data_IF_236579238199
#
_entry.id   IF_236579238199
#
_cell.length_a   1.000
_cell.length_b   1.000
_cell.length_c   1.000
_cell.angle_alpha   90.00
_cell.angle_beta   90.00
_cell.angle_gamma   90.00
#
_symmetry.space_group_name_H-M   'P 1'
#
loop_
_entity.id
_entity.type
_entity.pdbx_description
1 polymer ?
#
# COMPACT_ATOMS: atom_id res chain seq x y z
N UNK A 1 26.54 60.28 -18.60
CA UNK A 1 26.88 60.62 -17.08
C UNK A 1 25.83 60.40 -16.21
N UNK A 2 25.12 59.57 -15.40
CA UNK A 2 25.22 59.39 -13.66
C UNK A 2 25.27 58.01 -13.53
N UNK A 3 25.89 58.08 -12.14
CA UNK A 3 26.92 56.61 -11.48
C UNK A 3 25.41 55.75 -11.12
N UNK A 4 26.12 54.75 -10.53
CA UNK A 4 24.85 52.97 -9.69
C UNK A 4 25.75 53.39 -8.49
N UNK A 5 24.85 53.57 -7.24
CA UNK A 5 25.36 53.75 -5.67
C UNK A 5 25.97 51.71 -5.57
N UNK A 6 27.12 52.01 -5.46
CA UNK A 6 27.95 50.75 -4.33
C UNK A 6 27.10 50.10 -3.76
N UNK A 7 27.74 48.60 -4.02
CA UNK A 7 27.78 47.62 -2.72
C UNK A 7 28.44 47.98 -1.32
N UNK A 8 27.64 47.25 -0.16
CA UNK A 8 28.42 47.30 1.03
C UNK A 8 28.73 45.60 1.31
N UNK A 9 30.11 45.14 1.51
CA UNK A 9 30.27 44.19 2.11
C UNK A 9 30.25 44.74 4.04
N UNK A 10 29.78 44.09 4.89
CA UNK A 10 30.37 43.89 6.21
C UNK A 10 30.57 42.97 6.42
N UNK A 11 32.23 42.42 6.28
CA UNK A 11 33.28 41.88 7.36
C UNK A 11 33.49 42.39 8.84
N UNK A 12 32.32 41.38 9.52
CA UNK A 12 32.77 41.89 11.26
C UNK A 12 34.11 40.32 11.87
N UNK A 13 34.99 41.25 12.58
CA UNK A 13 35.35 40.39 13.36
C UNK A 13 36.02 39.71 14.21
N UNK A 14 36.12 38.63 14.15
CA UNK A 14 36.73 37.60 15.35
C UNK A 14 37.41 38.20 16.80
N UNK A 15 36.26 38.20 17.49
CA UNK A 15 37.40 38.61 19.02
C UNK A 15 37.09 37.64 19.54
N UNK A 16 38.41 37.21 20.09
CA UNK A 16 38.59 35.99 21.06
C UNK A 16 38.58 36.61 22.44
N UNK A 17 38.19 36.18 23.09
CA UNK A 17 38.78 36.75 24.82
C UNK A 17 38.95 35.01 25.42
N UNK A 18 39.94 34.65 25.87
CA UNK A 18 40.53 33.63 26.85
C UNK A 18 40.10 34.27 28.01
N UNK A 19 39.96 33.29 29.03
CA UNK A 19 39.57 33.55 30.47
C UNK A 19 39.97 31.99 31.15
N UNK A 20 41.23 31.25 31.54
CA UNK A 20 41.42 30.40 31.92
C UNK A 20 41.61 30.20 33.33
N UNK A 21 40.75 29.72 34.24
CA UNK A 21 40.83 29.63 35.84
C UNK A 21 40.82 27.95 35.69
N UNK A 22 42.17 27.17 35.75
CA UNK A 22 42.68 26.24 36.49
C UNK A 22 41.91 25.75 37.71
N UNK A 23 41.50 24.87 38.28
CA UNK A 23 41.51 24.37 39.76
C UNK A 23 41.41 22.67 40.08
N UNK A 24 42.69 22.44 41.06
CA UNK A 24 43.05 21.16 40.58
C UNK A 24 42.15 20.70 42.53
N UNK A 25 41.78 19.04 42.12
CA UNK A 25 42.07 18.28 43.49
C UNK A 25 41.09 18.59 44.73
N UNK A 26 40.20 17.83 45.03
CA UNK A 26 40.67 16.59 45.94
C UNK A 26 39.68 15.57 46.03
N UNK A 27 40.25 13.91 45.41
CA UNK A 27 39.03 12.94 45.91
C UNK A 27 39.31 12.44 47.14
N UNK A 28 38.38 12.55 48.07
CA UNK A 28 38.12 11.89 49.16
C UNK A 28 37.09 10.67 49.34
N UNK A 29 37.88 9.62 49.25
CA UNK A 29 37.01 8.03 49.55
C UNK A 29 36.70 7.89 51.08
N UNK A 30 35.39 7.61 51.16
CA UNK A 30 34.45 7.76 52.40
C UNK A 30 34.53 6.23 52.67
N UNK A 31 34.53 5.25 53.29
CA UNK A 31 34.36 4.13 53.45
C UNK A 31 32.63 3.74 54.16
N UNK A 32 31.80 3.06 53.32
CA UNK A 32 30.46 2.49 53.63
C UNK A 32 30.41 1.04 54.14
N UNK A 33 30.15 0.49 55.57
CA UNK A 33 30.41 -0.33 56.34
C UNK A 33 28.95 -1.17 56.02
N UNK A 34 28.81 -2.51 55.76
CA UNK A 34 28.12 -3.37 55.29
C UNK A 34 26.80 -3.50 56.22
N UNK A 35 25.85 -3.05 55.86
CA UNK A 35 24.35 -3.32 56.39
C UNK A 35 23.68 -4.46 56.13
N UNK A 36 23.64 -5.13 57.08
CA UNK A 36 23.09 -6.80 57.17
C UNK A 36 21.21 -6.62 56.70
N UNK A 37 21.41 -6.80 55.61
CA UNK A 37 19.57 -7.21 55.72
C UNK A 37 18.94 -8.49 55.72
N UNK A 38 18.17 -8.31 56.64
CA UNK A 38 17.32 -10.06 56.82
C UNK A 38 17.29 -10.38 55.35
N UNK A 39 17.16 -11.69 55.21
CA UNK A 39 16.79 -12.64 54.04
C UNK A 39 15.03 -12.79 54.43
N UNK A 40 14.10 -12.09 53.57
CA UNK A 40 12.63 -12.30 53.79
C UNK A 40 12.70 -13.67 52.68
N UNK A 41 12.36 -14.66 53.40
CA UNK A 41 11.79 -16.25 52.48
C UNK A 41 10.61 -15.99 51.66
N UNK A 42 10.46 -14.77 50.29
CA UNK A 42 9.62 -15.31 50.09
C UNK A 42 9.23 -15.90 48.89
N UNK A 43 8.48 -17.04 49.32
CA UNK A 43 8.80 -18.26 47.94
C UNK A 43 8.38 -18.22 46.64
N UNK A 44 9.32 -18.41 45.84
CA UNK A 44 9.63 -18.11 44.67
C UNK A 44 8.91 -19.53 44.13
N UNK A 45 7.25 -18.77 43.78
CA UNK A 45 6.52 -19.94 42.23
C UNK A 45 7.89 -19.38 40.89
N UNK A 46 8.94 -20.71 40.45
CA UNK A 46 9.63 -20.34 39.73
C UNK A 46 8.04 -20.53 37.99
N UNK A 47 7.45 -19.76 38.20
CA UNK A 47 6.78 -19.72 36.77
C UNK A 47 7.41 -20.22 35.64
N UNK A 48 8.01 -20.90 35.14
CA UNK A 48 8.67 -21.04 34.03
C UNK A 48 8.01 -20.18 32.98
N UNK A 49 8.51 -19.36 32.15
CA UNK A 49 7.77 -18.30 30.96
C UNK A 49 7.49 -19.54 30.03
N UNK A 50 6.02 -19.87 30.13
CA UNK A 50 5.43 -20.78 29.46
C UNK A 50 5.42 -20.12 28.08
N UNK A 51 6.51 -20.21 27.09
CA UNK A 51 6.77 -20.04 25.40
C UNK A 51 5.43 -20.32 25.31
N UNK A 52 4.72 -19.41 25.13
CA UNK A 52 3.23 -19.31 24.22
C UNK A 52 3.43 -18.27 23.63
N UNK A 53 4.61 -18.01 22.09
CA UNK A 53 4.55 -17.87 21.29
C UNK A 53 3.50 -18.83 20.41
N UNK A 54 2.24 -18.53 20.52
CA UNK A 54 1.67 -19.07 19.53
C UNK A 54 1.81 -18.17 18.28
N UNK A 55 2.31 -19.47 16.92
CA UNK A 55 2.97 -19.25 16.20
C UNK A 55 2.28 -18.12 15.24
N UNK A 56 2.24 -17.25 14.82
CA UNK A 56 1.74 -16.03 14.33
C UNK A 56 0.59 -16.45 13.00
N UNK A 57 -0.47 -16.90 13.42
CA UNK A 57 -1.89 -17.26 12.67
C UNK A 57 -1.31 -17.21 10.94
N UNK A 58 -0.65 -16.09 11.00
CA UNK A 58 -0.58 -16.15 9.45
C UNK A 58 0.74 -16.28 8.97
N UNK A 59 0.81 -17.44 7.77
CA UNK A 59 2.27 -18.26 7.87
C UNK A 59 3.21 -16.79 6.88
N UNK A 60 4.24 -17.07 6.41
CA UNK A 60 5.22 -15.95 5.71
C UNK A 60 4.49 -16.28 4.50
N UNK A 61 4.17 -15.41 3.51
CA UNK A 61 3.82 -15.34 2.45
C UNK A 61 5.28 -15.44 1.39
N UNK A 62 4.85 -15.89 0.13
CA UNK A 62 6.25 -16.07 -0.85
C UNK A 62 5.88 -14.98 -1.98
N UNK A 63 5.01 -14.79 -3.12
CA UNK A 63 4.57 -13.83 -3.73
C UNK A 63 2.77 -13.65 -3.55
N UNK A 64 3.10 -12.41 -3.12
CA UNK A 64 1.65 -11.75 -3.19
C UNK A 64 1.30 -11.33 -4.39
N UNK A 65 -0.12 -11.44 -4.87
CA UNK A 65 -0.84 -10.09 -6.12
C UNK A 65 -1.76 -9.62 -5.15
N UNK A 66 -1.91 -8.27 -4.79
CA UNK A 66 -3.35 -7.78 -4.89
C UNK A 66 -4.02 -6.37 -5.92
N UNK A 67 -4.94 -7.59 -6.45
CA UNK A 67 -5.67 -6.54 -7.18
C UNK A 67 -6.88 -6.02 -6.83
N UNK A 68 -7.20 -4.79 -7.16
CA UNK A 68 -7.86 -3.87 -6.66
C UNK A 68 -8.98 -3.79 -8.05
N UNK A 69 -10.34 -3.60 -7.22
CA UNK A 69 -11.45 -3.15 -8.25
C UNK A 69 -11.95 -2.02 -7.57
N UNK A 70 -12.48 -1.08 -8.23
CA UNK A 70 -13.41 0.38 -8.40
C UNK A 70 -14.40 0.01 -7.74
N UNK A 71 -15.25 0.93 -6.59
CA UNK A 71 -16.72 1.49 -6.46
C UNK A 71 -17.63 0.10 -6.96
N UNK A 72 -17.43 -0.99 -6.09
CA UNK A 72 -18.29 -1.92 -6.48
C UNK A 72 -18.65 -2.64 -4.78
N UNK A 73 -19.94 -2.38 -4.37
CA UNK A 73 -20.12 -2.74 -3.31
C UNK A 73 -20.16 -4.24 -3.01
N UNK A 74 -20.05 -5.09 -2.09
CA UNK A 74 -20.47 -6.41 -1.87
C UNK A 74 -21.84 -7.12 -2.15
N UNK A 75 -23.14 -6.61 -2.58
CA UNK A 75 -24.34 -6.51 -3.32
C UNK A 75 -23.75 -6.33 -4.52
N UNK A 76 -23.32 -5.85 -5.00
CA UNK A 76 -23.27 -5.82 -6.87
C UNK A 76 -22.63 -7.09 -6.78
N UNK A 77 -21.98 -7.85 -6.24
CA UNK A 77 -20.96 -9.42 -6.18
C UNK A 77 -21.66 -10.13 -6.78
N UNK A 78 -22.90 -10.52 -7.60
CA UNK A 78 -23.80 -11.68 -7.73
C UNK A 78 -23.15 -12.18 -8.80
N UNK A 79 -23.83 -13.40 -8.92
CA UNK A 79 -23.74 -14.28 -10.00
C UNK A 79 -23.75 -14.02 -11.19
N UNK A 80 -24.64 -13.52 -11.41
CA UNK A 80 -25.76 -12.81 -12.62
C UNK A 80 -24.41 -11.51 -12.88
N UNK A 81 -24.01 -10.69 -12.24
CA UNK A 81 -22.65 -9.20 -12.92
C UNK A 81 -21.59 -9.72 -12.81
N UNK A 82 -21.29 -10.91 -11.54
CA UNK A 82 -19.61 -11.34 -11.51
C UNK A 82 -19.58 -13.14 -11.26
N UNK A 83 -20.18 -13.69 -12.33
CA UNK A 83 -20.35 -15.48 -12.20
C UNK A 83 -18.85 -15.75 -12.16
N UNK A 84 -17.83 -15.38 -12.28
CA UNK A 84 -16.06 -16.27 -12.04
C UNK A 84 -16.10 -15.29 -10.49
N UNK A 85 -15.91 -14.42 -9.65
CA UNK A 85 -15.82 -13.85 -8.55
C UNK A 85 -16.71 -14.40 -7.74
N UNK A 86 -17.95 -14.27 -8.08
CA UNK A 86 -19.00 -14.74 -7.12
C UNK A 86 -19.23 -16.50 -7.31
N UNK A 87 -18.41 -16.91 -8.19
CA UNK A 87 -18.82 -18.31 -8.49
C UNK A 87 -17.49 -19.05 -8.12
N UNK A 88 -16.72 -19.86 -9.45
CA UNK A 88 -15.60 -20.39 -8.94
C UNK A 88 -14.66 -19.96 -8.06
N UNK A 89 -14.23 -18.36 -8.22
CA UNK A 89 -13.55 -17.93 -7.22
C UNK A 89 -14.01 -18.27 -5.31
N UNK A 90 -15.10 -17.53 -5.66
CA UNK A 90 -15.84 -17.92 -3.76
C UNK A 90 -15.49 -19.20 -3.22
N UNK A 91 -15.51 -20.06 -4.42
CA UNK A 91 -15.77 -21.44 -3.86
C UNK A 91 -14.30 -21.82 -3.19
N UNK A 92 -12.86 -21.20 -3.78
CA UNK A 92 -11.69 -21.85 -3.72
C UNK A 92 -10.88 -20.55 -2.98
N UNK A 93 -11.62 -19.91 -2.50
CA UNK A 93 -11.24 -18.57 -1.47
C UNK A 93 -11.14 -18.77 -0.21
N UNK A 94 -10.46 -17.95 0.60
CA UNK A 94 -10.99 -17.35 1.87
C UNK A 94 -12.06 -16.10 1.32
N UNK A 95 -13.14 -16.19 1.24
CA UNK A 95 -14.14 -15.20 1.07
C UNK A 95 -14.70 -14.22 2.15
N UNK A 96 -14.38 -13.03 2.59
CA UNK A 96 -14.14 -12.34 3.60
C UNK A 96 -15.58 -11.72 3.19
N UNK A 97 -16.48 -11.69 4.26
CA UNK A 97 -18.17 -11.14 4.52
C UNK A 97 -17.87 -9.94 5.95
N UNK A 98 -18.28 -9.22 5.69
CA UNK A 98 -18.31 -8.00 6.87
C UNK A 98 -16.46 -7.19 6.52
N UNK A 99 -15.65 -7.10 5.37
CA UNK A 99 -14.68 -6.53 5.04
C UNK A 99 -15.49 -5.01 4.42
N UNK A 100 -15.01 -3.95 4.93
CA UNK A 100 -15.08 -2.65 4.55
C UNK A 100 -14.31 -1.34 4.21
N UNK A 101 -15.19 -0.74 3.10
CA UNK A 101 -14.08 -0.01 2.36
C UNK A 101 -14.16 1.63 3.87
N UNK A 102 -13.34 2.60 3.86
CA UNK A 102 -12.96 4.08 4.60
C UNK A 102 -14.44 4.87 4.14
N UNK A 103 -15.95 4.83 4.66
CA UNK A 103 -17.08 5.35 3.62
C UNK A 103 -16.95 6.92 4.13
N UNK A 104 -16.06 7.73 4.77
CA UNK A 104 -15.55 9.06 4.70
C UNK A 104 -14.47 9.61 3.38
N UNK A 105 -14.12 8.59 2.76
CA UNK A 105 -12.84 8.55 1.81
C UNK A 105 -13.67 8.54 0.64
N UNK A 106 -13.37 9.27 -0.65
CA UNK A 106 -13.43 8.75 -1.98
C UNK A 106 -11.76 7.79 -2.57
N UNK A 107 -11.74 7.09 -3.30
CA UNK A 107 -10.71 6.04 -4.05
C UNK A 107 -9.56 6.37 -3.99
N UNK A 108 -8.80 7.30 -3.77
CA UNK A 108 -7.71 8.08 -3.38
C UNK A 108 -7.32 7.28 -1.96
N UNK A 109 -8.47 7.60 -1.22
CA UNK A 109 -7.93 7.85 0.33
C UNK A 109 -8.07 6.31 0.93
N UNK A 110 -9.00 5.54 -0.22
CA UNK A 110 -8.99 3.91 0.35
C UNK A 110 -7.63 3.19 -0.12
N UNK A 111 -6.88 3.47 -1.61
CA UNK A 111 -6.08 3.07 -2.33
C UNK A 111 -4.73 2.94 -0.96
N UNK A 112 -4.74 4.92 -0.83
CA UNK A 112 -3.71 5.01 0.56
C UNK A 112 -4.05 4.31 1.73
N UNK A 113 -5.19 4.19 2.59
CA UNK A 113 -5.13 3.64 3.34
C UNK A 113 -4.99 1.73 3.36
N UNK A 114 -5.31 1.50 2.41
CA UNK A 114 -4.63 0.29 2.23
C UNK A 114 -3.00 -0.54 2.13
N UNK A 115 -2.37 0.90 1.62
CA UNK A 115 -0.90 1.09 1.47
C UNK A 115 -0.04 1.20 2.75
N UNK A 116 -0.48 2.04 3.36
CA UNK A 116 -0.20 3.20 4.37
C UNK A 116 -0.82 3.17 5.48
N UNK A 117 -2.31 2.73 5.91
CA UNK A 117 -3.01 2.44 6.93
C UNK A 117 -3.59 3.92 7.73
N UNK A 118 -3.24 5.04 7.04
CA UNK A 118 -3.79 6.04 6.96
C UNK A 118 -3.93 6.94 5.57
N UNK A 119 -4.81 7.60 6.06
CA UNK A 119 -4.99 8.79 4.45
C UNK A 119 -5.51 10.19 5.38
N UNK A 120 -4.77 11.53 4.54
CA UNK A 120 -5.08 12.41 4.94
C UNK A 120 -6.12 13.50 4.14
N UNK A 121 -6.68 14.50 4.11
CA UNK A 121 -8.00 15.12 3.70
C UNK A 121 -7.83 15.40 2.14
N UNK A 122 -6.97 15.45 1.37
CA UNK A 122 -6.82 16.02 -0.12
C UNK A 122 -6.65 14.44 -0.64
N UNK A 123 -6.35 13.23 0.05
CA UNK A 123 -6.40 12.02 -0.44
C UNK A 123 -7.90 11.81 -0.65
N UNK A 124 -8.45 11.48 0.84
CA UNK A 124 -9.52 11.04 0.50
C UNK A 124 -10.55 12.01 -0.07
N UNK A 125 -10.86 13.35 -0.65
CA UNK A 125 -10.97 13.99 -1.32
C UNK A 125 -10.47 13.73 -2.82
N UNK A 126 -10.20 12.62 -3.09
CA UNK A 126 -8.97 12.25 -4.79
C UNK A 126 -8.40 13.99 -5.62
N UNK A 127 -7.73 14.44 -4.98
CA UNK A 127 -6.87 15.49 -5.07
C UNK A 127 -5.96 14.92 -5.27
N UNK A 128 -5.26 15.41 -6.61
CA UNK A 128 -4.03 14.80 -7.76
C UNK A 128 -2.93 15.10 -7.11
N UNK A 129 -1.87 14.15 -7.48
CA UNK A 129 -0.64 15.29 -6.85
C UNK A 129 -0.27 16.39 -7.00
N UNK A 130 -0.45 16.48 -8.38
CA UNK A 130 0.38 17.80 -8.49
C UNK A 130 -0.88 18.55 -9.96
N UNK A 131 -1.21 19.96 -9.87
CA UNK A 131 -2.02 20.29 -10.52
C UNK A 131 -1.57 20.27 -12.18
N UNK A 132 -2.81 20.19 -12.86
CA UNK A 132 -2.52 19.76 -14.42
C UNK A 132 -1.84 20.82 -15.25
N UNK A 133 -2.20 21.94 -14.28
CA UNK A 133 -1.61 23.45 -15.50
C UNK A 133 -0.41 23.96 -15.05
N UNK A 134 -0.29 24.24 -13.85
CA UNK A 134 0.76 24.49 -12.96
C UNK A 134 1.72 23.65 -12.30
N UNK A 135 1.57 23.15 -12.88
CA UNK A 135 2.12 21.53 -11.82
C UNK A 135 2.70 21.93 -10.42
N UNK A 136 1.93 22.69 -9.82
CA UNK A 136 2.02 22.96 -8.59
C UNK A 136 1.64 21.36 -7.47
N UNK A 137 2.25 21.73 -6.51
CA UNK A 137 1.67 20.69 -5.45
C UNK A 137 0.31 20.80 -5.12
N UNK A 138 -0.40 19.81 -5.11
CA UNK A 138 -1.62 19.80 -4.43
C UNK A 138 -1.72 18.46 -3.74
N UNK A 139 -1.62 17.48 -3.97
CA UNK A 139 -1.78 16.02 -2.60
C UNK A 139 -0.71 15.52 -2.74
N UNK A 140 -0.04 15.49 -1.63
CA UNK A 140 0.87 14.26 -1.50
C UNK A 140 1.58 13.90 0.32
N UNK A 141 1.82 12.80 0.37
CA UNK A 141 2.50 12.63 2.08
C UNK A 141 3.79 12.15 1.96
N UNK A 142 4.84 12.36 3.30
CA UNK A 142 5.40 12.13 3.97
C UNK A 142 5.63 10.97 4.90
N UNK A 143 4.55 10.12 4.84
CA UNK A 143 4.36 9.04 5.57
C UNK A 143 5.15 7.55 5.41
N UNK A 144 5.58 6.43 5.96
CA UNK A 144 5.76 4.87 5.89
C UNK A 144 4.87 4.57 5.29
N UNK A 145 5.02 3.60 4.44
CA UNK A 145 4.17 2.91 3.62
C UNK A 145 4.07 1.59 2.84
N UNK A 146 3.91 0.19 2.70
CA UNK A 146 4.08 -0.98 2.53
C UNK A 146 5.07 -0.91 1.32
N UNK A 147 5.35 -0.11 0.45
CA UNK A 147 5.91 -0.09 -0.51
C UNK A 147 7.65 0.61 -0.05
N UNK A 148 7.48 1.44 1.17
CA UNK A 148 8.96 1.62 1.04
C UNK A 148 9.53 0.85 2.33
N UNK A 149 8.39 0.30 3.41
CA UNK A 149 8.68 -1.12 4.02
C UNK A 149 9.33 -2.47 3.00
N UNK A 150 9.17 -2.65 2.29
CA UNK A 150 9.36 -3.70 1.52
C UNK A 150 10.61 -3.20 0.86
N UNK A 151 10.99 -1.72 0.01
CA UNK A 151 12.18 -1.40 -0.19
C UNK A 151 13.19 -1.49 0.49
N UNK A 152 13.33 -1.06 2.02
CA UNK A 152 13.89 -1.06 3.22
C UNK A 152 14.43 -2.77 3.65
N UNK A 153 13.41 -3.11 3.49
CA UNK A 153 14.01 -4.88 4.23
C UNK A 153 14.19 -5.58 2.50
N UNK A 154 14.50 -4.91 1.63
CA UNK A 154 14.91 -5.83 0.69
C UNK A 154 14.17 -6.75 0.25
N UNK A 155 13.01 -6.60 0.29
CA UNK A 155 11.60 -7.29 -0.25
C UNK A 155 11.48 -6.74 -1.62
N UNK A 156 11.79 -7.50 -2.84
CA UNK A 156 11.13 -6.73 -4.17
C UNK A 156 9.36 -6.53 -4.27
N UNK A 157 9.29 -5.58 -4.68
CA UNK A 157 7.92 -5.28 -4.96
C UNK A 157 7.67 -4.77 -6.34
N UNK A 158 6.41 -4.58 -7.14
CA UNK A 158 5.94 -3.61 -7.76
C UNK A 158 4.37 -3.57 -8.52
N UNK A 159 4.22 -2.43 -8.33
CA UNK A 159 2.93 -1.58 -8.73
C UNK A 159 2.57 -1.55 -10.50
N UNK A 160 1.84 -2.27 -10.69
CA UNK A 160 1.12 -2.27 -12.17
C UNK A 160 0.42 -2.09 -12.44
N UNK A 161 0.14 -0.73 -13.54
CA UNK A 161 -0.88 -0.05 -13.60
C UNK A 161 -1.35 -0.05 -15.26
N UNK A 162 -2.44 -0.73 -15.73
CA UNK A 162 -2.96 -0.67 -16.75
C UNK A 162 -3.04 0.37 -17.45
N UNK A 163 -2.92 0.57 -18.70
CA UNK A 163 -3.41 1.91 -19.28
C UNK A 163 -1.91 3.20 -19.54
N UNK A 164 -1.54 2.70 -18.22
CA UNK A 164 -0.43 4.13 -17.55
C UNK A 164 0.71 3.96 -18.69
N UNK A 165 1.04 5.66 -19.04
CA UNK A 165 2.11 5.60 -20.69
C UNK A 165 3.07 5.12 -20.08
N UNK A 166 3.23 5.38 -18.74
CA UNK A 166 5.41 5.58 -18.75
C UNK A 166 5.63 4.89 -17.21
N UNK A 167 6.56 4.84 -16.63
CA UNK A 167 6.91 4.57 -15.57
C UNK A 167 6.29 5.73 -14.80
N UNK A 168 6.15 5.66 -13.42
CA UNK A 168 5.78 7.00 -12.58
C UNK A 168 5.12 7.77 -13.41
N UNK A 169 3.90 7.72 -14.00
CA UNK A 169 2.86 8.72 -14.49
C UNK A 169 2.44 9.13 -13.40
N UNK A 170 1.87 10.83 -13.22
CA UNK A 170 1.29 11.70 -12.18
C UNK A 170 -0.41 12.01 -12.71
N UNK A 171 -0.53 12.09 -14.30
CA UNK A 171 -1.35 12.49 -14.60
C UNK A 171 -2.74 11.64 -15.23
N UNK A 172 -4.09 12.07 -15.32
CA UNK A 172 -4.75 11.10 -15.68
C UNK A 172 -5.02 11.13 -16.98
N UNK A 173 -4.93 10.24 -17.77
CA UNK A 173 -5.07 10.13 -19.28
C UNK A 173 -5.59 8.97 -20.21
N UNK A 174 -5.83 9.11 -21.50
CA UNK A 174 -6.83 7.94 -22.02
C UNK A 174 -8.75 8.42 -21.48
N UNK A 175 -9.49 7.38 -22.19
CA UNK A 175 -10.52 7.59 -21.85
C UNK A 175 -11.66 6.22 -21.88
N UNK A 176 -13.08 6.31 -20.95
CA UNK A 176 -13.41 5.05 -21.04
C UNK A 176 -14.13 4.40 -22.62
N UNK A 177 -14.88 5.57 -23.66
CA UNK A 177 -14.74 5.27 -25.15
C UNK A 177 -13.56 4.32 -25.88
N UNK A 178 -12.05 4.96 -25.56
CA UNK A 178 -11.12 4.46 -25.99
C UNK A 178 -10.72 2.70 -25.43
N UNK A 179 -11.09 2.50 -23.91
CA UNK A 179 -10.78 1.84 -23.00
C UNK A 179 -9.05 1.73 -22.77
N UNK A 180 -8.86 3.22 -22.62
CA UNK A 180 -7.31 3.62 -22.20
C UNK A 180 -7.46 3.80 -21.23
N UNK A 181 -8.68 4.16 -20.31
CA UNK A 181 -8.44 5.35 -19.02
C UNK A 181 -7.60 5.16 -17.79
N UNK A 182 -6.55 5.40 -17.72
CA UNK A 182 -5.27 5.43 -16.72
C UNK A 182 -5.81 6.84 -15.86
N UNK A 183 -6.19 6.36 -14.42
CA UNK A 183 -6.46 7.25 -12.92
C UNK A 183 -5.35 7.21 -12.60
N UNK A 184 -4.76 8.35 -11.79
CA UNK A 184 -3.45 8.78 -11.07
C UNK A 184 -4.08 8.66 -9.63
N UNK A 185 -5.36 8.74 -9.01
CA UNK A 185 -5.90 8.32 -7.76
C UNK A 185 -5.99 6.71 -7.36
N UNK A 186 -5.87 5.83 -8.65
CA UNK A 186 -5.90 4.77 -8.33
C UNK A 186 -4.05 4.01 -7.86
N UNK A 187 -3.06 4.83 -8.15
CA UNK A 187 -1.90 4.50 -8.27
C UNK A 187 -1.32 5.24 -6.44
N UNK A 188 -1.53 4.72 -5.82
CA UNK A 188 -0.99 5.27 -4.37
C UNK A 188 0.60 5.71 -4.37
N UNK A 189 0.94 4.87 -5.60
CA UNK A 189 2.77 4.86 -5.03
C UNK A 189 3.65 6.05 -5.12
N UNK A 190 2.55 6.98 -6.24
CA UNK A 190 2.82 8.06 -6.53
C UNK A 190 2.72 9.36 -6.01
N UNK A 191 1.86 8.91 -4.39
CA UNK A 191 1.68 10.50 -3.56
C UNK A 191 2.30 9.82 -2.03
N UNK A 192 3.51 9.06 -1.98
CA UNK A 192 4.56 9.20 -1.29
C UNK A 192 5.38 9.76 -1.46
N UNK A 193 6.52 11.16 -0.39
CA UNK A 193 7.28 11.40 -0.88
C UNK A 193 9.04 10.44 -0.83
N UNK A 194 8.66 9.34 -0.12
CA UNK A 194 10.08 8.14 -0.04
C UNK A 194 9.31 6.97 -1.15
N UNK A 195 8.75 7.44 -2.01
CA UNK A 195 8.35 6.67 -3.37
C UNK A 195 8.68 7.18 -4.85
N UNK A 196 7.88 8.39 -4.52
CA UNK A 196 8.09 9.52 -6.02
C UNK A 196 9.24 10.42 -5.88
N UNK A 197 9.11 11.01 -4.50
CA UNK A 197 10.37 12.02 -4.87
C UNK A 197 10.24 13.04 -4.37
N UNK A 198 8.69 13.49 -3.66
CA UNK A 198 8.25 15.14 -3.23
C UNK A 198 8.32 15.68 -4.18
N UNK A 199 7.73 15.47 -5.56
CA UNK A 199 7.94 16.98 -6.82
C UNK A 199 6.91 17.55 -6.59
N UNK A 200 6.86 18.97 -5.85
CA UNK A 200 6.08 19.32 -5.45
C UNK A 200 6.39 20.81 -4.76
N UNK A 201 6.82 21.64 -5.94
CA UNK A 201 7.24 22.84 -6.15
C UNK A 201 7.25 23.71 -7.17
N UNK A 202 7.08 24.64 -7.36
CA UNK A 202 7.25 26.19 -8.23
C UNK A 202 8.13 26.07 -9.44
N UNK A 203 8.79 24.92 -9.96
CA UNK A 203 10.33 24.72 -10.78
C UNK A 203 9.30 23.14 -11.67
N UNK A 204 10.36 23.23 -13.11
CA UNK A 204 9.96 22.18 -14.01
C UNK A 204 10.06 20.63 -13.33
N UNK A 205 9.45 20.05 -13.59
CA UNK A 205 9.01 18.95 -12.65
C UNK A 205 10.13 17.89 -12.75
N UNK A 206 10.93 17.82 -11.14
CA UNK A 206 11.82 16.93 -11.01
C UNK A 206 11.76 15.41 -11.73
N UNK A 207 12.97 14.90 -11.83
CA UNK A 207 12.89 13.25 -12.48
C UNK A 207 11.88 12.52 -11.22
N UNK A 208 11.74 11.96 -11.00
CA UNK A 208 11.06 10.64 -10.46
C UNK A 208 11.89 10.25 -9.60
N UNK A 209 11.71 9.91 -8.51
CA UNK A 209 13.00 8.84 -7.28
C UNK A 209 13.37 7.43 -8.77
N UNK A 210 14.78 7.04 -8.60
CA UNK A 210 14.77 6.01 -9.10
C UNK A 210 13.97 4.50 -8.58
N UNK A 211 13.26 4.61 -6.91
CA UNK A 211 12.82 3.96 -6.59
C UNK A 211 11.25 4.09 -7.38
N UNK A 212 11.05 5.01 -7.56
CA UNK A 212 9.03 5.12 -8.52
C UNK A 212 9.44 4.57 -10.01
N UNK A 213 10.11 5.14 -10.55
CA UNK A 213 10.58 4.79 -12.00
C UNK A 213 11.25 3.30 -11.88
N UNK A 214 11.52 2.25 -11.11
CA UNK A 214 11.72 0.88 -11.20
C UNK A 214 10.40 0.06 -10.78
N UNK A 215 9.95 0.41 -9.87
CA UNK A 215 8.52 -0.30 -9.32
C UNK A 215 7.56 -0.04 -9.74
N UNK A 216 6.74 1.02 -9.90
CA UNK A 216 5.70 1.56 -10.37
C UNK A 216 5.51 1.88 -11.98
N UNK A 217 5.09 0.88 -12.73
CA UNK A 217 5.26 0.36 -13.69
C UNK A 217 4.03 0.36 -14.81
N UNK A 218 4.25 -0.05 -16.21
CA UNK A 218 2.72 0.00 -17.09
C UNK A 218 2.87 -1.27 -16.98
N UNK A 219 0.99 -1.88 -16.79
CA UNK A 219 0.64 -3.42 -17.19
C UNK A 219 1.13 -4.03 -18.88
N UNK A 220 1.04 -2.63 -19.53
CA UNK A 220 1.18 -2.75 -21.45
C UNK A 220 1.68 -1.29 -21.70
N UNK A 221 0.88 -1.36 -23.16
CA UNK A 221 0.65 0.03 -23.64
C UNK A 221 0.02 0.70 -23.24
N UNK A 222 -0.46 1.72 -23.80
CA UNK A 222 -1.84 2.77 -23.71
C UNK A 222 -2.57 2.03 -24.91
N UNK A 223 -2.64 0.91 -25.38
CA UNK A 223 -3.44 0.34 -26.12
C UNK A 223 -4.74 0.02 -25.52
N UNK A 224 -6.30 -0.37 -26.12
CA UNK A 224 -7.22 -0.76 -25.35
C UNK A 224 -6.88 -2.19 -24.73
N UNK A 225 -7.21 -1.97 -23.20
CA UNK A 225 -7.31 -3.07 -22.13
C UNK A 225 -5.75 -3.69 -22.43
N UNK A 226 -4.72 -3.06 -22.80
CA UNK A 226 -3.39 -3.95 -23.14
C UNK A 226 -2.84 -4.26 -21.77
N UNK A 227 -2.59 -5.62 -21.51
CA UNK A 227 -1.39 -5.70 -19.85
C UNK A 227 -0.78 -6.49 -20.49
N UNK A 228 -0.09 -6.91 -21.98
CA UNK A 228 0.90 -7.51 -22.52
C UNK A 228 2.19 -7.47 -21.68
N UNK A 229 2.41 -6.20 -21.09
CA UNK A 229 3.33 -6.01 -19.91
C UNK A 229 3.96 -7.15 -19.22
N UNK A 230 2.28 -7.15 -18.20
CA UNK A 230 2.27 -7.80 -17.19
C UNK A 230 2.65 -9.27 -17.52
N UNK A 231 1.50 -10.04 -18.66
CA UNK A 231 1.43 -10.96 -18.81
C UNK A 231 2.61 -11.63 -19.47
N UNK A 232 3.85 -11.06 -19.69
CA UNK A 232 4.98 -11.54 -20.44
C UNK A 232 5.70 -11.88 -19.03
N UNK A 233 5.80 -10.72 -18.23
CA UNK A 233 6.38 -11.04 -16.92
C UNK A 233 6.01 -11.71 -16.11
N UNK A 234 4.88 -12.57 -15.97
CA UNK A 234 3.86 -13.73 -15.57
C UNK A 234 4.70 -14.59 -16.16
N UNK A 235 4.52 -14.54 -17.37
CA UNK A 235 5.46 -15.92 -18.62
C UNK A 235 7.06 -16.85 -18.18
N UNK A 236 7.49 -15.74 -17.93
CA UNK A 236 9.23 -15.32 -16.93
C UNK A 236 9.37 -15.82 -15.93
N UNK A 237 8.20 -15.47 -15.47
CA UNK A 237 8.40 -15.24 -14.16
C UNK A 237 9.05 -14.34 -12.94
N UNK A 238 9.41 -13.14 -13.78
CA UNK A 238 9.89 -12.38 -13.64
C UNK A 238 8.80 -11.59 -13.00
N UNK A 239 8.46 -11.69 -11.33
CA UNK A 239 7.77 -11.21 -10.91
C UNK A 239 8.21 -10.29 -9.65
N UNK A 240 7.78 -9.75 -9.02
CA UNK A 240 8.50 -9.55 -7.69
C UNK A 240 7.62 -9.86 -6.84
N UNK A 241 8.14 -9.96 -5.23
CA UNK A 241 7.53 -10.79 -4.37
C UNK A 241 6.36 -9.53 -3.96
N UNK A 242 6.16 -8.93 -3.72
CA UNK A 242 4.82 -8.12 -4.03
C UNK A 242 4.43 -7.47 -5.32
N UNK A 243 3.57 -7.58 -5.58
CA UNK A 243 2.57 -7.10 -6.68
C UNK A 243 1.47 -6.54 -6.42
N UNK A 244 1.06 -5.07 -6.26
CA UNK A 244 0.07 -4.39 -6.46
C UNK A 244 -0.96 -4.01 -8.11
N UNK A 245 -1.67 -4.80 -8.35
CA UNK A 245 -2.25 -5.10 -9.92
C UNK A 245 -3.58 -3.67 -9.87
N UNK A 246 -3.14 -2.85 -10.56
CA UNK A 246 -4.69 -1.82 -10.91
C UNK A 246 -4.86 -2.11 -12.37
N UNK A 247 -6.68 -2.43 -12.42
CA UNK A 247 -7.01 -2.39 -14.35
C UNK A 247 -7.12 -0.61 -14.38
N UNK A 248 -7.29 -0.81 -15.52
CA UNK A 248 -7.50 1.08 -15.78
C UNK A 248 -9.24 0.62 -15.77
N UNK A 249 -9.72 2.19 -15.96
CA UNK A 249 -11.71 2.78 -15.66
C UNK A 249 -11.50 1.61 -16.08
N UNK A 250 -11.69 0.58 -17.08
CA UNK A 250 -13.14 0.03 -18.04
C UNK A 250 -12.83 -1.65 -17.18
N UNK A 251 -11.77 -1.70 -16.58
CA UNK A 251 -11.18 -3.19 -16.14
C UNK A 251 -11.54 -3.20 -14.71
N UNK A 252 -11.57 -2.25 -13.86
CA UNK A 252 -11.69 -2.42 -12.48
C UNK A 252 -12.82 -2.60 -12.09
N UNK A 253 -14.24 -1.53 -12.70
CA UNK A 253 -15.43 -1.58 -12.40
C UNK A 253 -15.86 -0.35 -12.21
N UNK A 254 -14.98 0.70 -12.36
CA UNK A 254 -15.72 1.61 -12.08
C UNK A 254 -16.25 2.51 -13.25
N UNK A 255 -15.91 2.49 -14.55
CA UNK A 255 -16.48 2.81 -15.72
C UNK A 255 -17.26 1.99 -16.57
N UNK A 256 -18.44 2.15 -17.06
CA UNK A 256 -18.99 0.93 -17.94
C UNK A 256 -18.45 1.63 -19.66
N UNK A 257 -17.55 0.74 -20.12
CA UNK A 257 -16.90 0.97 -21.29
C UNK A 257 -17.70 -0.27 -22.17
N UNK A 258 -18.17 0.60 -23.49
CA UNK A 258 -18.38 0.08 -24.78
C UNK A 258 -20.20 -0.87 -24.27
N UNK A 259 -21.47 -0.19 -23.26
CA UNK A 259 -21.96 -0.86 -23.27
C UNK A 259 -21.94 -2.20 -22.57
N UNK A 260 -21.20 -3.05 -21.80
CA UNK A 260 -20.65 -3.67 -20.82
C UNK A 260 -21.04 -3.63 -19.65
N UNK A 261 -21.70 -3.60 -18.89
CA UNK A 261 -21.75 -3.84 -17.03
C UNK A 261 -20.40 -3.97 -16.11
N UNK A 262 -20.35 -2.54 -15.96
CA UNK A 262 -18.86 -2.33 -15.18
C UNK A 262 -18.18 -3.39 -14.25
N UNK A 263 -19.16 -3.98 -13.21
CA UNK A 263 -19.04 -5.34 -12.68
C UNK A 263 -18.37 -6.43 -13.46
N UNK A 264 -19.24 -6.61 -14.49
CA UNK A 264 -18.95 -7.74 -15.25
C UNK A 264 -17.67 -7.21 -16.34
N UNK A 265 -17.35 -6.32 -16.39
CA UNK A 265 -15.90 -6.21 -16.90
C UNK A 265 -14.32 -6.43 -16.09
N UNK A 266 -14.76 -6.19 -14.95
CA UNK A 266 -13.89 -6.65 -13.71
C UNK A 266 -14.35 -7.92 -13.24
N UNK A 267 -15.19 -9.02 -13.38
CA UNK A 267 -15.23 -10.47 -13.44
C UNK A 267 -14.60 -10.65 -14.70
N UNK A 268 -14.03 -10.15 -15.91
CA UNK A 268 -13.43 -10.27 -16.91
C UNK A 268 -12.08 -10.70 -16.75
N UNK A 269 -11.86 -9.27 -16.16
CA UNK A 269 -10.12 -8.90 -15.77
C UNK A 269 -9.90 -10.04 -15.10
N UNK A 270 -10.44 -10.06 -14.02
CA UNK A 270 -10.26 -10.90 -12.99
C UNK A 270 -9.87 -12.18 -13.55
N UNK A 271 -10.87 -12.69 -14.17
CA UNK A 271 -10.81 -14.75 -14.83
C UNK A 271 -9.59 -14.42 -15.54
N UNK A 272 -9.25 -13.59 -16.12
CA UNK A 272 -8.01 -13.98 -17.04
C UNK A 272 -7.05 -13.30 -16.42
N UNK A 273 -6.48 -12.50 -15.43
CA UNK A 273 -5.67 -12.21 -14.99
C UNK A 273 -5.42 -13.41 -13.85
N UNK A 274 -6.43 -13.60 -13.05
CA UNK A 274 -6.14 -14.81 -12.25
C UNK A 274 -5.67 -16.25 -12.59
N UNK A 275 -6.18 -16.79 -14.12
CA UNK A 275 -5.91 -17.42 -14.83
C UNK A 275 -4.16 -17.29 -15.30
N UNK A 276 -3.66 -16.49 -15.22
CA UNK A 276 -2.57 -16.11 -16.18
C UNK A 276 -1.49 -16.46 -14.79
N UNK A 277 -2.26 -15.65 -13.50
CA UNK A 277 -1.17 -15.44 -12.40
C UNK A 277 -0.55 -17.33 -11.79
N UNK A 278 -2.37 -17.75 -11.89
CA UNK A 278 -2.53 -19.41 -11.25
C UNK A 278 -1.43 -20.07 -11.90
N UNK A 279 -1.41 -20.49 -13.26
CA UNK A 279 -0.67 -21.10 -14.68
C UNK A 279 1.08 -20.60 -14.59
N UNK A 280 1.43 -19.86 -14.07
CA UNK A 280 2.54 -18.80 -14.23
C UNK A 280 3.42 -19.30 -13.50
N UNK A 281 4.89 -19.21 -13.71
CA UNK A 281 6.31 -19.92 -12.87
C UNK A 281 6.20 -18.80 -11.31
N UNK A 282 5.62 -18.18 -11.49
CA UNK A 282 5.32 -16.95 -10.04
C UNK A 282 4.21 -17.57 -8.86
N UNK A 283 3.68 -18.28 -9.74
CA UNK A 283 2.55 -18.88 -8.81
C UNK A 283 3.13 -20.16 -7.69
N UNK A 284 3.47 -20.00 -6.96
CA UNK A 284 4.23 -21.40 -5.79
C UNK A 284 3.60 -21.75 -4.98
N UNK A 285 3.52 -22.59 -3.71
CA UNK A 285 2.51 -23.28 -2.67
C UNK A 285 2.87 -22.32 -1.55
N UNK A 286 3.18 -20.92 -2.00
CA UNK A 286 3.15 -19.72 -0.62
C UNK A 286 2.64 -18.69 -1.42
N UNK A 287 2.24 -18.45 -2.87
CA UNK A 287 1.97 -17.25 -3.30
C UNK A 287 0.47 -17.38 -2.62
N UNK A 288 0.03 -16.03 -2.72
CA UNK A 288 -1.59 -15.59 -2.41
C UNK A 288 -1.81 -14.83 -3.61
N UNK A 289 -3.28 -14.71 -4.25
CA UNK A 289 -3.73 -13.59 -4.87
C UNK A 289 -5.10 -13.06 -4.20
N UNK A 290 -5.01 -11.68 -3.63
CA UNK A 290 -5.66 -11.12 -2.74
C UNK A 290 -6.72 -10.43 -4.05
N UNK A 291 -8.11 -10.22 -4.19
CA UNK A 291 -9.40 -9.52 -4.89
C UNK A 291 -10.20 -8.59 -4.45
N UNK A 292 -10.05 -7.84 -3.74
CA UNK A 292 -10.35 -6.29 -2.96
C UNK A 292 -10.74 -5.35 -3.79
N UNK A 293 -11.72 -4.96 -3.04
CA UNK A 293 -12.56 -3.55 -3.69
C UNK A 293 -11.65 -2.52 -2.81
N UNK A 294 -12.15 -0.98 -3.37
CA UNK A 294 -11.62 -0.10 -3.15
C UNK A 294 -12.71 0.69 -2.11
N UNK A 295 -13.99 1.14 -2.68
CA UNK A 295 -14.94 1.31 -1.67
C UNK A 295 -16.44 0.98 -2.55
N UNK A 296 -17.50 1.53 -2.09
CA UNK A 296 -18.40 0.95 -3.05
C UNK A 296 -18.78 1.71 -4.11
N UNK A 297 -20.31 1.20 -4.37
CA UNK A 297 -20.94 1.87 -5.45
C UNK A 297 -21.76 3.03 -4.94
N UNK A 298 -21.61 3.81 -6.09
CA UNK A 298 -22.06 5.20 -6.13
C UNK A 298 -23.88 4.53 -6.55
N UNK A 299 -24.28 3.20 -6.70
CA UNK A 299 -26.00 2.71 -7.09
C UNK A 299 -26.28 2.07 -5.92
N UNK A 300 -25.26 1.99 -4.49
CA UNK A 300 -25.63 1.59 -3.07
C UNK A 300 -25.19 2.39 -2.20
N UNK A 301 -25.86 3.65 -2.16
CA UNK A 301 -24.96 4.98 -1.09
C UNK A 301 -25.69 4.04 0.14
N UNK A 302 -24.49 4.21 1.01
CA UNK A 302 -24.28 3.90 2.17
C UNK A 302 -23.88 2.60 2.93
N UNK A 303 -23.35 1.56 1.96
CA UNK A 303 -23.39 -0.01 2.61
C UNK A 303 -21.14 0.58 2.26
N UNK A 304 -21.06 0.26 3.31
CA UNK A 304 -19.23 0.72 3.17
C UNK A 304 -18.52 -0.97 2.97
N UNK A 305 -19.89 -2.13 2.76
CA UNK A 305 -19.04 -3.48 2.94
C UNK A 305 -19.01 -3.58 1.35
N UNK A 306 -17.57 -4.10 0.91
CA UNK A 306 -17.21 -4.60 -0.50
C UNK A 306 -16.64 -5.65 -0.19
N UNK A 307 -16.72 -6.45 -1.63
CA UNK A 307 -15.90 -7.51 -1.39
C UNK A 307 -14.80 -8.25 -1.50
N UNK A 308 -13.87 -8.99 -0.74
CA UNK A 308 -13.04 -9.07 -0.26
C UNK A 308 -12.78 -10.95 -0.18
N UNK A 309 -11.64 -11.08 -1.56
CA UNK A 309 -11.30 -12.87 -0.87
C UNK A 309 -9.70 -13.08 -0.89
N UNK A 310 -9.20 -13.68 -0.88
CA UNK A 310 -8.25 -14.31 -0.65
C UNK A 310 -7.90 -15.76 -1.44
N UNK A 311 -7.11 -16.28 -2.25
CA UNK A 311 -6.92 -16.85 -3.22
C UNK A 311 -5.38 -17.98 -2.45
N UNK A 312 -5.39 -19.26 -2.30
CA UNK A 312 -3.79 -19.14 -2.24
C UNK A 312 -4.08 -21.27 -1.58
N UNK A 313 -3.26 -21.66 -1.88
CA UNK A 313 -2.24 -23.10 -1.07
C UNK A 313 -3.32 -22.81 -0.05
N UNK A 314 -2.34 -22.12 0.67
CA UNK A 314 -1.50 -21.91 2.16
C UNK A 314 -3.67 -21.46 2.87
N UNK A 315 -4.33 -21.04 2.22
CA UNK A 315 -5.61 -20.94 2.49
C UNK A 315 -6.80 -21.76 2.83
N UNK A 316 -7.81 -21.87 3.85
CA UNK A 316 -8.67 -22.70 3.74
C UNK A 316 -10.30 -22.09 3.39
N UNK A 317 -10.04 -22.76 2.09
CA UNK A 317 -11.61 -22.14 1.30
C UNK A 317 -12.64 -21.85 2.06
N UNK A 318 -13.95 -20.81 1.88
CA UNK A 318 -14.52 -20.87 3.15
C UNK A 318 -15.04 -19.23 3.21
N UNK A 319 -16.42 -18.84 3.35
CA UNK A 319 -16.84 -17.60 3.62
C UNK A 319 -16.82 -17.84 5.36
N UNK A 320 -15.82 -16.62 5.82
CA UNK A 320 -15.10 -15.61 6.85
C UNK A 320 -16.18 -14.56 7.33
N UNK A 321 -16.80 -14.12 8.64
CA UNK A 321 -17.46 -13.58 8.95
C UNK A 321 -16.33 -13.08 9.73
N UNK A 322 -15.84 -11.54 9.69
CA UNK A 322 -15.65 -10.39 10.74
C UNK A 322 -15.57 -9.15 10.44
N UNK A 323 -14.94 -8.26 11.21
CA UNK A 323 -14.87 -6.60 10.79
C UNK A 323 -13.37 -6.54 9.96
N UNK A 324 -13.42 -6.59 8.96
CA UNK A 324 -11.92 -6.46 8.76
C UNK A 324 -12.50 -4.84 7.47
N UNK A 325 -10.71 -3.94 7.56
CA UNK A 325 -10.89 -3.04 6.72
C UNK A 325 -9.54 -3.00 5.78
N UNK A 326 -9.13 -2.09 4.79
CA UNK A 326 -7.84 -1.73 4.09
C UNK A 326 -7.13 -1.92 5.32
N UNK A 327 -7.16 -1.74 6.70
CA UNK A 327 -5.68 -1.66 7.30
C UNK A 327 -5.95 -3.37 8.03
N UNK A 328 -6.61 -3.84 7.76
CA UNK A 328 -6.91 -5.42 8.30
C UNK A 328 -6.12 -5.96 7.15
N UNK A 329 -6.08 -5.65 6.12
CA UNK A 329 -5.35 -6.28 4.36
C UNK A 329 -3.55 -6.04 5.04
N UNK A 330 -3.74 -4.57 5.24
CA UNK A 330 -2.23 -4.15 5.28
C UNK A 330 -1.69 -4.81 6.48
N UNK A 331 -2.08 -4.74 7.75
CA UNK A 331 -1.57 -5.38 8.28
C UNK A 331 -1.40 -7.31 8.42
N UNK A 332 -1.99 -7.55 7.60
CA UNK A 332 -1.89 -8.87 7.68
C UNK A 332 -0.72 -9.46 6.44
N UNK A 333 -0.75 -8.14 5.45
CA UNK A 333 0.13 -8.33 4.69
C UNK A 333 1.79 -7.81 5.52
N UNK A 334 1.36 -7.19 6.32
CA UNK A 334 3.00 -6.79 7.03
C UNK A 334 3.45 -7.73 7.91
N UNK A 335 2.49 -8.60 8.49
CA UNK A 335 2.50 -9.51 9.34
C UNK A 335 2.99 -11.08 8.50
N UNK A 336 2.62 -10.85 7.71
CA UNK A 336 3.20 -12.08 6.84
C UNK A 336 4.66 -11.89 5.83
N UNK A 337 5.00 -10.45 5.23
CA UNK A 337 6.32 -9.79 5.05
C UNK A 337 7.15 -9.95 6.14
N UNK A 338 6.75 -10.05 7.72
CA UNK A 338 7.47 -9.32 8.79
C UNK A 338 7.98 -7.78 8.74
N UNK A 339 7.31 -7.42 8.41
CA UNK A 339 7.34 -5.74 8.41
C UNK A 339 6.61 -5.07 9.63
N UNK A 340 7.01 -3.72 10.64
CA UNK A 340 6.22 -3.21 11.59
C UNK A 340 5.02 -3.09 11.21
N UNK A 341 3.61 -3.11 11.78
CA UNK A 341 2.47 -2.54 11.47
C UNK A 341 2.55 -0.40 11.25
N UNK A 342 1.62 -0.55 10.61
CA UNK A 342 1.95 0.90 9.78
C UNK A 342 0.38 1.31 10.53
N UNK A 343 0.60 2.91 10.96
CA UNK A 343 -1.00 3.46 11.62
C UNK A 343 -1.81 2.90 11.77
N UNK A 344 -2.95 3.10 11.38
CA UNK A 344 -4.32 2.30 11.96
C UNK A 344 -4.09 0.27 11.65
N UNK A 345 -3.56 0.27 11.08
CA UNK A 345 -3.24 -1.45 10.89
C UNK A 345 -2.65 -1.97 12.17
N UNK A 346 -1.87 -1.02 13.23
CA UNK A 346 -1.67 -1.58 14.45
C UNK A 346 -2.74 -2.12 15.40
N UNK A 347 -3.54 -1.29 14.71
CA UNK A 347 -5.58 -1.64 15.39
C UNK A 347 -5.82 -2.60 15.49
N UNK A 348 -5.84 -2.66 13.90
CA UNK A 348 -6.62 -3.42 12.93
C UNK A 348 -7.10 -4.64 13.40
N UNK A 349 -7.70 -5.69 13.22
CA UNK A 349 -8.23 -6.88 13.10
C UNK A 349 -7.46 -7.48 12.06
N UNK A 350 -6.62 -8.18 12.21
CA UNK A 350 -5.58 -9.45 11.36
C UNK A 350 -6.72 -10.60 10.53
N UNK A 351 -6.24 -10.56 9.28
CA UNK A 351 -7.19 -11.74 8.82
C UNK A 351 -6.22 -12.45 8.58
N UNK A 352 -6.66 -13.66 10.39
CA UNK A 352 -5.81 -14.48 11.02
C UNK A 352 -6.43 -16.09 10.52
N UNK A 353 -8.05 -16.16 10.47
CA UNK A 353 -8.71 -17.89 10.22
C UNK A 353 -8.61 -18.21 9.46
N UNK A 354 -8.10 -17.54 8.16
CA UNK A 354 -8.37 -18.06 6.52
C UNK A 354 -7.39 -19.40 6.17
N UNK A 355 -6.28 -18.92 7.34
CA UNK A 355 -5.01 -20.18 7.07
C UNK A 355 -4.92 -21.66 7.57
N UNK A 356 -4.01 -22.29 6.60
CA UNK A 356 -4.33 -23.53 6.75
C UNK A 356 -3.19 -24.13 7.79
#
# INVERSE_FOLDING_TARGET
MREPPRSRSISVWCVSTLLGLASLAVASAIPQSPSLVLADAASRFDASPVDTARSSPIPRLGRVFVIVGENTSLADVTRRRAPYIAGPLKRRSAWLAGYRARGDSLSLGNYVEMTSGQSIACERADSPPADPLTDEPICHQRVDNIFHQLQVAQISWRSWHESMPRRCFTDDVGTSRRRDSYIVHHNPAVYYDNVEGARYGAGPRPRPKRMCLRHVVPMGTTGKNDTSAFDAALRRGDMARFNFVVPNNCENGHDQCGGTDRVSQFDAFVRREVKLITASPAYGPRSVIVVTYDEESSTVPHSTEVASLWLSPLVRPGVYRGDWTHASLLGTLERAFRLPLLAHARRAHLIHRIWR
#
